data_IF_735526758080
#
_entry.id   IF_735526758080
#
_cell.length_a   1.000
_cell.length_b   1.000
_cell.length_c   1.000
_cell.angle_alpha   90.00
_cell.angle_beta   90.00
_cell.angle_gamma   90.00
#
_symmetry.space_group_name_H-M   'P 1'
#
loop_
_entity.id
_entity.type
_entity.pdbx_description
1 polymer ?
#
# COMPACT_ATOMS: atom_id res chain seq x y z
N UNK A 1 -6.34 -5.28 21.86
CA UNK A 1 -6.29 -5.14 20.31
C UNK A 1 -5.57 -3.62 20.42
N UNK A 2 -4.92 -3.27 19.41
CA UNK A 2 -3.77 -2.20 18.96
C UNK A 2 -5.13 -1.35 18.49
N UNK A 3 -5.18 0.24 18.70
CA UNK A 3 -5.90 1.13 18.70
C UNK A 3 -5.30 2.00 17.31
N UNK A 4 -5.49 1.56 16.19
CA UNK A 4 -5.41 1.96 14.79
C UNK A 4 -6.26 3.50 14.61
N UNK A 5 -5.25 3.97 13.77
CA UNK A 5 -6.21 5.37 13.57
C UNK A 5 -6.74 5.61 11.66
N UNK A 6 -5.87 4.39 11.19
CA UNK A 6 -6.61 4.82 9.98
C UNK A 6 -6.39 3.64 9.64
N UNK A 7 -7.16 2.66 10.00
CA UNK A 7 -6.89 0.95 10.05
C UNK A 7 -8.09 0.57 10.93
N UNK A 8 -9.17 -0.65 10.59
CA UNK A 8 -9.62 -1.19 11.27
C UNK A 8 -9.60 -2.63 11.43
N UNK A 9 -9.08 -3.69 12.28
CA UNK A 9 -9.31 -5.02 12.29
C UNK A 9 -9.89 -5.71 12.93
N UNK A 10 -10.49 -6.65 12.42
CA UNK A 10 -12.02 -7.83 13.22
C UNK A 10 -11.51 -8.95 12.53
N UNK A 11 -10.99 -10.00 13.66
CA UNK A 11 -10.94 -11.25 13.28
C UNK A 11 -12.30 -11.93 13.59
N UNK A 12 -12.67 -12.77 12.61
CA UNK A 12 -14.11 -13.61 12.20
C UNK A 12 -14.10 -14.96 13.13
N UNK A 13 -14.75 -15.51 13.47
CA UNK A 13 -14.97 -16.80 14.14
C UNK A 13 -14.25 -18.17 13.08
N UNK A 14 -13.97 -18.07 12.06
CA UNK A 14 -13.29 -19.17 10.98
C UNK A 14 -11.76 -18.79 10.86
N UNK A 15 -11.36 -17.90 11.54
CA UNK A 15 -10.38 -17.62 11.70
C UNK A 15 -9.69 -16.60 10.26
N UNK A 16 -11.05 -15.54 9.57
CA UNK A 16 -10.62 -14.40 8.52
C UNK A 16 -10.14 -13.29 9.35
N UNK A 17 -9.37 -12.46 9.01
CA UNK A 17 -8.64 -11.51 9.47
C UNK A 17 -9.09 -10.26 8.22
N UNK A 18 -9.90 -9.56 8.94
CA UNK A 18 -10.78 -8.35 7.93
C UNK A 18 -9.50 -7.20 8.24
N UNK A 19 -9.12 -6.32 7.51
CA UNK A 19 -8.42 -5.36 7.87
C UNK A 19 -9.04 -4.14 6.89
N UNK A 20 -9.92 -3.11 7.23
CA UNK A 20 -10.12 -2.36 6.88
C UNK A 20 -9.85 -0.97 6.83
N UNK A 21 -9.75 -0.37 5.26
CA UNK A 21 -8.78 1.13 5.71
C UNK A 21 -9.88 2.04 6.15
N UNK A 22 -9.96 2.95 7.29
CA UNK A 22 -11.00 3.57 7.63
C UNK A 22 -10.64 5.25 8.07
N UNK A 23 -10.65 5.74 6.60
CA UNK A 23 -10.49 7.43 6.41
C UNK A 23 -11.11 7.44 5.03
N UNK A 24 -12.51 7.27 5.38
CA UNK A 24 -13.91 7.37 4.20
C UNK A 24 -14.14 8.77 3.97
N UNK A 25 -13.93 9.96 4.55
CA UNK A 25 -13.74 11.23 4.25
C UNK A 25 -12.58 11.49 3.15
N UNK A 26 -11.86 11.01 3.38
CA UNK A 26 -10.29 11.13 2.21
C UNK A 26 -10.28 10.21 1.15
N UNK A 27 -11.52 9.35 1.15
CA UNK A 27 -11.57 8.36 0.13
C UNK A 27 -9.95 7.28 0.51
N UNK A 28 -10.12 6.94 1.69
CA UNK A 28 -9.21 6.35 1.90
C UNK A 28 -7.29 6.09 1.77
N UNK A 29 -7.17 7.50 1.12
CA UNK A 29 -5.44 7.86 1.11
C UNK A 29 -4.74 7.23 1.78
N UNK A 30 -3.55 6.73 1.49
CA UNK A 30 -2.58 6.27 1.96
C UNK A 30 -1.69 7.21 2.09
N UNK A 31 -1.55 6.54 3.49
CA UNK A 31 -0.37 7.55 4.33
C UNK A 31 0.83 6.83 5.00
N UNK A 32 1.71 7.38 5.43
CA UNK A 32 3.06 6.41 6.37
C UNK A 32 2.18 6.23 7.32
N UNK A 33 1.70 6.34 8.10
CA UNK A 33 0.58 5.99 9.24
C UNK A 33 0.05 4.93 8.45
N UNK A 34 -0.64 4.79 7.67
CA UNK A 34 -1.72 3.72 7.24
C UNK A 34 -0.78 2.77 7.06
N UNK A 35 0.45 2.95 6.42
CA UNK A 35 1.83 2.24 5.82
C UNK A 35 1.97 1.22 7.33
N UNK A 36 2.25 1.68 8.00
CA UNK A 36 2.74 1.49 9.41
C UNK A 36 1.98 0.48 10.34
N UNK A 37 0.96 1.06 9.97
CA UNK A 37 -0.40 -0.02 11.05
C UNK A 37 -0.59 -0.73 9.76
N UNK A 38 -0.95 -0.81 8.90
CA UNK A 38 -0.62 -2.46 7.68
C UNK A 38 -0.08 -3.03 7.67
N UNK A 39 1.15 -2.61 7.86
CA UNK A 39 2.60 -4.03 8.24
C UNK A 39 2.38 -4.40 9.71
N UNK A 40 2.22 -3.57 10.65
CA UNK A 40 1.76 -4.03 12.32
C UNK A 40 0.98 -5.34 12.35
N UNK A 41 -0.54 -4.64 11.78
CA UNK A 41 -1.72 -5.95 11.49
C UNK A 41 -1.71 -7.04 10.68
N UNK A 42 -0.72 -7.07 9.55
CA UNK A 42 0.00 -8.08 9.17
C UNK A 42 1.09 -9.28 10.17
N UNK A 43 2.13 -8.55 10.49
CA UNK A 43 3.00 -8.81 11.07
C UNK A 43 2.22 -9.92 12.18
N UNK A 44 0.79 -9.03 13.21
CA UNK A 44 0.35 -10.02 14.02
C UNK A 44 -0.72 -11.19 13.36
N UNK A 45 -1.12 -10.60 12.22
CA UNK A 45 -1.83 -11.66 11.39
C UNK A 45 -0.73 -12.97 11.71
N UNK A 46 0.76 -13.09 10.84
CA UNK A 46 1.33 -13.72 10.37
C UNK A 46 2.02 -14.77 11.79
N UNK A 47 2.35 -13.83 12.94
CA UNK A 47 1.98 -14.79 14.22
C UNK A 47 1.27 -14.69 14.92
N UNK A 48 -0.20 -15.06 14.51
CA UNK A 48 -1.28 -16.01 14.98
C UNK A 48 -1.53 -16.99 14.45
N UNK A 49 -1.30 -18.02 14.72
CA UNK A 49 -1.80 -19.07 14.53
C UNK A 49 -3.38 -19.80 13.95
N UNK A 50 -4.25 -18.89 14.66
CA UNK A 50 -5.92 -18.79 14.63
C UNK A 50 -6.27 -18.07 13.67
N UNK A 51 -5.49 -16.87 12.55
CA UNK A 51 -5.54 -16.34 11.63
C UNK A 51 -4.94 -17.47 10.43
N UNK A 52 -5.71 -17.32 9.45
CA UNK A 52 -5.82 -18.26 8.18
C UNK A 52 -6.06 -17.87 6.55
N UNK A 53 -6.38 -16.57 6.79
CA UNK A 53 -6.76 -15.69 5.69
C UNK A 53 -6.76 -14.30 6.04
N UNK A 54 -6.39 -13.34 5.19
CA UNK A 54 -6.39 -11.57 5.24
C UNK A 54 -7.49 -11.37 4.30
N UNK A 55 -8.58 -10.47 4.74
CA UNK A 55 -9.21 -9.53 3.44
C UNK A 55 -8.86 -8.32 3.87
N UNK A 56 -8.26 -7.58 3.28
CA UNK A 56 -7.77 -6.13 2.92
C UNK A 56 -9.36 -5.26 2.18
N UNK A 57 -9.88 -4.72 2.93
CA UNK A 57 -11.14 -3.71 1.99
C UNK A 57 -11.00 -2.15 2.48
N UNK A 58 -11.70 -1.25 1.60
CA UNK A 58 -12.05 -0.13 2.00
C UNK A 58 -12.92 0.43 2.75
N UNK A 59 -13.27 0.91 3.74
CA UNK A 59 -14.92 1.53 4.81
C UNK A 59 -15.38 2.86 3.49
N UNK A 60 -16.31 2.50 3.38
CA UNK A 60 -17.43 3.51 2.67
C UNK A 60 -17.84 2.98 1.36
N UNK A 61 -18.34 3.30 0.26
CA UNK A 61 -18.33 3.03 -0.82
C UNK A 61 -17.74 3.74 -1.64
N UNK A 62 -17.03 4.75 -1.76
CA UNK A 62 -16.90 5.35 -2.79
C UNK A 62 -15.25 4.86 -3.16
N UNK A 63 -14.34 4.53 -2.57
CA UNK A 63 -13.18 4.07 -2.81
C UNK A 63 -12.59 2.86 -1.83
N UNK A 64 -11.75 2.10 -2.62
CA UNK A 64 -10.79 1.44 -1.69
C UNK A 64 -9.93 1.96 -1.24
N UNK A 65 -8.93 2.52 -1.84
CA UNK A 65 -8.04 3.76 -1.41
C UNK A 65 -8.08 4.63 -2.82
N UNK A 66 -8.10 5.64 -2.58
CA UNK A 66 -7.72 6.63 -3.82
C UNK A 66 -5.91 7.39 -4.23
N UNK A 67 -5.05 6.53 -3.77
CA UNK A 67 -3.85 6.66 -3.55
C UNK A 67 -3.22 7.54 -2.67
N UNK A 68 -1.92 8.41 -2.73
CA UNK A 68 -1.38 8.98 -1.53
C UNK A 68 -2.07 10.12 -1.44
N UNK A 69 -1.91 9.85 0.21
CA UNK A 69 -2.51 11.44 0.79
C UNK A 69 -1.36 12.40 0.70
N UNK A 70 -2.18 13.72 -0.83
CA UNK A 70 -1.67 14.83 -1.03
C UNK A 70 -1.91 15.98 -0.05
N UNK A 71 -2.72 15.80 1.07
CA UNK A 71 -2.99 17.05 1.89
C UNK A 71 -1.46 17.99 2.54
N UNK A 72 -0.48 17.20 2.26
CA UNK A 72 0.72 18.18 2.58
C UNK A 72 0.77 18.83 1.32
N UNK A 73 0.23 18.61 0.50
CA UNK A 73 0.30 19.52 -1.11
C UNK A 73 2.02 18.62 -1.80
N UNK A 74 2.47 19.87 -2.44
CA UNK A 74 4.09 19.42 -2.75
C UNK A 74 5.35 18.70 -2.10
N UNK A 75 4.96 18.61 -0.74
CA UNK A 75 5.80 18.25 0.69
C UNK A 75 5.88 16.66 0.43
N UNK A 76 4.73 16.25 -0.04
CA UNK A 76 4.08 14.58 -0.23
C UNK A 76 5.18 13.87 -0.76
N UNK A 77 5.85 14.27 -1.95
CA UNK A 77 6.74 13.61 -2.14
C UNK A 77 8.37 13.79 -2.25
N UNK A 78 8.48 15.14 -1.87
CA UNK A 78 9.76 15.76 -1.08
C UNK A 78 10.59 15.33 0.08
N UNK A 79 11.13 14.20 -0.13
CA UNK A 79 11.84 13.29 0.74
C UNK A 79 12.35 14.25 1.54
N UNK A 80 13.76 15.48 0.84
CA UNK A 80 14.07 15.96 1.41
C UNK A 80 13.82 17.39 2.06
N UNK A 81 12.09 17.59 2.05
CA UNK A 81 11.89 18.46 3.14
C UNK A 81 10.79 17.91 4.41
N UNK A 82 10.32 16.36 4.64
CA UNK A 82 10.39 15.98 5.51
C UNK A 82 11.24 15.83 6.53
N UNK A 83 12.65 16.68 6.45
CA UNK A 83 13.49 16.63 7.49
C UNK A 83 13.41 17.75 8.68
N UNK A 84 11.61 17.39 9.41
CA UNK A 84 11.83 17.91 10.48
C UNK A 84 11.66 17.35 12.11
N UNK A 85 12.29 16.02 11.98
CA UNK A 85 12.37 15.60 13.45
C UNK A 85 13.35 14.45 13.50
N UNK A 86 14.29 14.21 14.39
CA UNK A 86 15.50 13.41 15.01
C UNK A 86 15.88 12.85 13.29
N UNK A 87 17.46 13.01 14.26
CA UNK A 87 18.48 12.93 12.63
C UNK A 87 17.83 11.32 11.96
N UNK A 88 17.32 11.32 10.85
CA UNK A 88 16.80 10.13 9.93
C UNK A 88 18.43 9.63 9.50
N UNK A 89 18.76 7.93 9.52
CA UNK A 89 19.62 7.89 8.68
C UNK A 89 20.02 8.32 7.28
N UNK A 90 21.45 8.70 7.11
CA UNK A 90 21.65 9.42 6.01
C UNK A 90 21.00 7.97 4.81
N UNK A 91 21.09 8.57 3.80
CA UNK A 91 21.13 6.94 2.57
C UNK A 91 22.29 7.54 1.97
N UNK A 92 23.56 8.50 2.29
CA UNK A 92 24.82 8.72 2.08
C UNK A 92 26.13 8.42 3.15
N UNK A 93 26.62 6.82 2.93
CA UNK A 93 27.70 6.63 4.32
C UNK A 93 28.80 7.64 4.48
N UNK A 94 29.63 7.48 5.37
CA UNK A 94 30.79 8.81 5.56
C UNK A 94 31.68 8.31 4.47
N UNK A 95 31.95 7.76 3.82
CA UNK A 95 32.89 7.54 2.41
C UNK A 95 32.20 8.21 1.15
N UNK A 96 30.67 9.14 1.32
CA UNK A 96 30.17 9.53 0.05
C UNK A 96 29.13 8.52 -0.33
N UNK A 97 29.44 7.37 -0.67
CA UNK A 97 28.94 6.15 -1.34
C UNK A 97 26.97 6.08 -0.54
N UNK A 98 26.09 5.55 -1.44
CA UNK A 98 25.01 5.60 -0.83
C UNK A 98 24.74 3.77 -0.67
N UNK A 99 24.30 4.30 0.67
CA UNK A 99 23.81 3.05 1.33
C UNK A 99 22.09 2.49 0.74
N UNK A 100 22.28 1.43 -0.13
CA UNK A 100 21.12 1.38 -0.83
C UNK A 100 20.36 -0.25 0.46
N UNK A 101 20.52 -0.37 1.31
CA UNK A 101 19.75 -0.60 2.37
C UNK A 101 19.26 0.49 3.18
N UNK A 102 19.24 1.74 2.73
CA UNK A 102 18.86 2.75 3.89
C UNK A 102 17.01 2.63 3.31
N UNK A 103 16.16 2.51 3.95
CA UNK A 103 14.43 2.99 4.43
C UNK A 103 14.81 4.39 3.69
N UNK A 104 14.92 4.93 3.76
CA UNK A 104 15.05 6.37 3.49
C UNK A 104 14.65 6.22 1.72
N UNK A 105 15.54 5.50 1.39
CA UNK A 105 15.25 5.45 -0.44
C UNK A 105 13.83 4.58 -0.98
N UNK A 106 13.04 3.81 -0.18
CA UNK A 106 12.30 3.25 -0.26
C UNK A 106 10.90 4.23 -0.07
N UNK A 107 9.99 3.82 -1.54
CA UNK A 107 8.86 4.57 -1.45
C UNK A 107 8.39 3.78 -0.40
N UNK A 108 7.02 4.39 0.29
CA UNK A 108 6.12 3.66 1.59
C UNK A 108 5.59 2.32 1.09
N UNK A 109 5.05 2.77 -0.38
CA UNK A 109 3.93 1.78 -1.31
C UNK A 109 4.89 -0.22 -1.34
N UNK A 110 5.68 0.46 -1.85
CA UNK A 110 7.03 -0.62 -2.02
C UNK A 110 7.11 -1.54 -1.08
N UNK A 111 7.44 -0.88 0.35
CA UNK A 111 8.07 -1.35 1.70
C UNK A 111 6.30 -2.09 1.99
N UNK A 112 5.19 -1.40 2.04
CA UNK A 112 4.16 -2.43 1.98
C UNK A 112 3.58 -3.04 0.94
N UNK A 113 3.86 -3.03 -0.24
CA UNK A 113 3.74 -4.06 -1.33
C UNK A 113 4.75 -5.06 -1.13
N UNK A 114 6.02 -5.38 -0.57
CA UNK A 114 6.86 -6.24 -0.11
C UNK A 114 6.25 -6.99 0.96
N UNK A 115 5.76 -5.94 1.79
CA UNK A 115 5.32 -7.05 3.56
C UNK A 115 4.41 -7.81 3.07
N UNK A 116 3.09 -7.17 2.08
CA UNK A 116 1.77 -8.37 1.60
C UNK A 116 3.02 -9.24 0.66
N UNK A 117 3.83 -9.06 0.15
CA UNK A 117 4.21 -10.50 -0.80
C UNK A 117 4.72 -11.43 0.17
N UNK A 118 5.38 -11.17 1.06
CA UNK A 118 6.07 -11.84 1.92
C UNK A 118 4.99 -12.28 3.39
N UNK A 119 3.75 -12.08 3.44
CA UNK A 119 2.86 -12.81 4.28
C UNK A 119 2.84 -14.24 3.78
N UNK A 120 2.62 -14.75 5.39
CA UNK A 120 2.65 -16.04 5.11
C UNK A 120 1.14 -16.58 4.97
N UNK A 121 0.58 -15.69 5.29
CA UNK A 121 -1.15 -16.06 4.74
C UNK A 121 -1.95 -15.85 3.84
N UNK A 122 -2.85 -16.31 3.29
CA UNK A 122 -3.40 -15.88 2.08
C UNK A 122 -4.17 -14.25 2.10
N UNK A 123 -3.85 -13.36 1.15
CA UNK A 123 -4.20 -11.97 1.40
C UNK A 123 -5.10 -11.87 0.42
N UNK A 124 -5.89 -11.11 0.49
CA UNK A 124 -7.18 -10.91 -0.54
C UNK A 124 -7.74 -9.66 -0.73
N UNK A 125 -7.74 -9.00 -1.75
CA UNK A 125 -8.21 -7.32 -1.95
C UNK A 125 -9.64 -7.50 -2.42
N UNK A 126 -10.68 -6.95 -1.46
CA UNK A 126 -11.74 -6.83 -1.85
C UNK A 126 -11.83 -5.44 -1.89
N UNK A 127 -11.86 -5.06 -3.16
CA UNK A 127 -12.16 -3.63 -4.29
C UNK A 127 -13.84 -3.40 -4.18
N UNK A 128 -14.17 -2.41 -2.95
CA UNK A 128 -15.34 -1.76 -2.91
C UNK A 128 -15.75 -1.01 -3.68
N UNK A 129 -14.76 -0.31 -4.27
CA UNK A 129 -14.65 1.27 -5.21
C UNK A 129 -13.54 1.41 -5.83
N UNK A 130 -13.07 2.89 -6.20
CA UNK A 130 -12.20 3.28 -6.93
C UNK A 130 -10.33 2.75 -6.10
N UNK A 131 -9.75 2.46 -6.91
CA UNK A 131 -8.38 1.93 -5.90
C UNK A 131 -7.48 2.75 -7.26
N UNK A 132 -6.68 3.72 -6.86
CA UNK A 132 -6.35 4.63 -7.70
C UNK A 132 -4.34 4.66 -7.27
N UNK A 133 -3.42 5.12 -8.00
CA UNK A 133 -1.85 4.78 -7.25
C UNK A 133 -1.48 3.65 -6.49
N UNK A 134 -1.25 4.09 -5.56
CA UNK A 134 -0.69 3.36 -4.78
C UNK A 134 -1.96 2.34 -4.26
N UNK A 135 -3.45 3.13 -4.24
CA UNK A 135 -4.24 1.82 -3.93
C UNK A 135 -4.81 1.07 -4.57
N UNK A 136 -4.32 1.11 -6.32
CA UNK A 136 -3.89 -0.33 -7.18
C UNK A 136 -3.17 -1.04 -7.25
N UNK A 137 -1.61 -0.32 -7.05
CA UNK A 137 -0.68 -1.24 -6.71
C UNK A 137 -0.39 -2.20 -5.60
N UNK A 138 -1.03 -1.78 -4.59
CA UNK A 138 -1.11 -2.71 -3.32
C UNK A 138 -1.50 -3.72 -3.22
N UNK A 139 -2.03 -3.68 -4.50
CA UNK A 139 -3.29 -5.03 -4.52
C UNK A 139 -2.54 -5.98 -5.58
N UNK A 140 -1.40 -5.51 -6.54
CA UNK A 140 -0.58 -6.59 -7.29
C UNK A 140 -0.34 -7.63 -6.48
N UNK A 141 0.45 -7.47 -5.04
CA UNK A 141 1.25 -8.59 -4.52
C UNK A 141 0.32 -9.62 -3.74
N UNK A 142 -1.02 -9.05 -3.41
CA UNK A 142 -2.23 -10.38 -3.02
C UNK A 142 -2.01 -11.04 -3.43
N UNK A 143 -2.61 -12.14 -3.00
CA UNK A 143 -3.05 -13.78 -3.68
C UNK A 143 -4.05 -13.57 -4.68
N UNK A 144 -5.24 -12.92 -4.12
CA UNK A 144 -7.04 -13.15 -5.10
C UNK A 144 -7.51 -11.29 -4.71
N UNK A 145 -7.76 -10.95 -6.18
CA UNK A 145 -8.55 -9.71 -6.05
C UNK A 145 -10.18 -9.63 -6.15
N UNK A 146 -10.86 -9.99 -5.15
CA UNK A 146 -12.61 -9.37 -5.71
C UNK A 146 -12.84 -7.90 -5.92
N UNK A 147 -13.40 -8.23 -6.95
CA UNK A 147 -13.80 -6.41 -7.35
C UNK A 147 -15.29 -6.07 -7.54
N UNK A 148 -15.82 -5.50 -7.18
CA UNK A 148 -17.34 -4.68 -6.70
C UNK A 148 -17.67 -4.64 -8.65
N UNK A 149 -19.01 -4.37 -8.74
CA UNK A 149 -18.93 -3.44 -9.77
C UNK A 149 -18.93 -1.85 -10.27
N UNK A 150 -18.86 -1.61 -8.83
CA UNK A 150 -18.45 -0.30 -8.94
C UNK A 150 -16.71 0.11 -9.23
N UNK A 151 -16.05 -1.43 -8.73
CA UNK A 151 -14.63 -0.79 -8.44
C UNK A 151 -14.43 -0.39 -10.01
N UNK A 152 -12.94 0.53 -9.66
CA UNK A 152 -11.86 1.24 -10.73
C UNK A 152 -10.85 1.07 -10.51
N UNK A 153 -9.82 0.55 -11.53
CA UNK A 153 -8.29 1.01 -10.82
C UNK A 153 -7.85 2.02 -12.08
N UNK A 154 -6.83 2.66 -11.47
CA UNK A 154 -6.43 3.44 -12.06
C UNK A 154 -4.75 3.93 -11.63
N UNK A 155 -3.67 3.25 -12.66
CA UNK A 155 -2.17 3.08 -12.85
C UNK A 155 -1.84 4.71 -13.30
N UNK A 156 -2.12 5.81 -12.54
CA UNK A 156 -2.12 7.25 -13.35
C UNK A 156 -0.73 7.33 -12.94
N UNK A 157 0.60 6.78 -13.50
CA UNK A 157 1.91 7.17 -13.00
C UNK A 157 2.43 8.70 -14.65
N UNK A 158 2.00 8.03 -15.31
CA UNK A 158 2.14 8.78 -16.70
C UNK A 158 1.22 10.50 -16.71
N UNK A 159 0.27 10.72 -15.45
CA UNK A 159 -0.52 11.73 -15.37
C UNK A 159 0.26 12.25 -14.55
N UNK A 160 0.78 11.78 -13.60
CA UNK A 160 1.58 12.35 -12.47
C UNK A 160 3.66 12.63 -13.08
N UNK A 161 3.67 12.33 -13.74
CA UNK A 161 5.13 12.20 -14.18
C UNK A 161 5.89 11.58 -13.38
N UNK A 162 5.33 10.59 -13.05
CA UNK A 162 6.12 9.79 -12.11
C UNK A 162 6.27 8.14 -12.69
N UNK A 163 7.64 7.70 -12.73
CA UNK A 163 7.51 6.03 -12.85
C UNK A 163 6.61 5.17 -11.91
N UNK A 164 6.38 4.10 -12.41
CA UNK A 164 5.73 2.92 -11.84
C UNK A 164 6.34 2.54 -10.68
N UNK A 165 5.83 2.99 -9.50
CA UNK A 165 6.11 2.89 -8.25
C UNK A 165 5.58 1.74 -7.31
N UNK A 166 6.03 1.55 -6.22
CA UNK A 166 5.73 0.20 -5.04
C UNK A 166 5.39 -0.85 -5.36
N UNK A 167 6.82 -1.56 -6.28
CA UNK A 167 6.96 -2.23 -7.05
C UNK A 167 6.20 -3.03 -8.17
N UNK A 168 5.52 -1.94 -8.79
CA UNK A 168 4.47 -2.15 -9.65
C UNK A 168 4.76 -2.43 -11.26
N UNK A 169 6.02 -2.05 -11.45
CA UNK A 169 7.02 -2.04 -12.83
C UNK A 169 7.80 -4.26 -12.35
N UNK A 170 7.29 -4.62 -11.21
CA UNK A 170 7.54 -6.08 -11.01
C UNK A 170 6.40 -7.17 -11.42
N UNK A 171 5.38 -6.62 -10.48
CA UNK A 171 4.00 -7.45 -10.13
C UNK A 171 3.24 -6.65 -11.19
N UNK A 172 2.74 -5.99 -11.84
CA UNK A 172 2.03 -5.46 -13.19
C UNK A 172 2.34 -6.56 -14.36
N UNK A 173 3.36 -6.34 -14.91
CA UNK A 173 3.60 -7.19 -16.26
C UNK A 173 3.38 -8.63 -16.08
N UNK A 174 3.49 -9.51 -14.52
CA UNK A 174 3.88 -10.47 -14.78
C UNK A 174 2.10 -11.25 -14.39
N UNK A 175 1.16 -10.67 -13.95
CA UNK A 175 0.18 -10.38 -13.80
C UNK A 175 -0.91 -10.48 -15.27
N UNK A 176 -0.47 -9.23 -16.00
CA UNK A 176 -1.65 -9.12 -17.07
C UNK A 176 -0.73 -9.03 -18.39
N UNK A 177 0.34 -9.39 -18.61
CA UNK A 177 1.61 -9.01 -19.73
C UNK A 177 1.86 -7.87 -19.81
N UNK A 178 3.29 -7.75 -20.47
CA UNK A 178 4.06 -6.43 -20.51
C UNK A 178 3.18 -5.31 -21.40
N UNK A 179 2.76 -5.85 -22.59
CA UNK A 179 1.82 -5.41 -22.96
C UNK A 179 0.53 -4.40 -22.75
N UNK A 180 0.10 -4.75 -22.17
CA UNK A 180 -1.36 -4.57 -21.05
C UNK A 180 -0.86 -3.81 -20.06
N UNK A 181 -0.03 -3.88 -19.74
CA UNK A 181 1.17 -3.28 -18.12
C UNK A 181 1.20 -1.79 -18.73
N UNK A 182 1.83 -1.68 -19.84
CA UNK A 182 2.06 -0.44 -20.76
C UNK A 182 1.07 0.06 -20.81
N UNK A 183 -0.01 -0.29 -21.41
CA UNK A 183 -1.58 0.31 -21.83
C UNK A 183 -1.90 1.30 -20.68
N UNK A 184 -1.83 0.36 -19.37
CA UNK A 184 -2.18 1.16 -18.12
C UNK A 184 -1.81 1.83 -17.26
N UNK A 185 -0.52 1.85 -17.99
CA UNK A 185 0.81 2.77 -16.75
C UNK A 185 0.77 4.46 -17.99
N UNK A 186 -0.04 4.04 -19.23
CA UNK A 186 0.51 4.92 -20.24
C UNK A 186 -1.26 5.93 -20.49
#
# INVERSE_FOLDING_TARGET
MTDYQTIETQKEDDGVLVITLTRPDVMNAFSARMMHEMIEALDQADADDTVRAIIVTGAGERAFCAGADLSEGDKTFDYAKRQGEAAKPSAVNDDGSINWDSEILRDTGGILALRIFNSIKPVIGAVNGAAVGVGATMLLPMDVRIASDNARFGFVFARRGIVPEACSSWFLPRIVGISQALQWCY
#
